data_IF_354689842459
#
_entry.id   IF_354689842459
#
_cell.length_a   1.000
_cell.length_b   1.000
_cell.length_c   1.000
_cell.angle_alpha   90.00
_cell.angle_beta   90.00
_cell.angle_gamma   90.00
#
_symmetry.space_group_name_H-M   'P 1'
#
loop_
_entity.id
_entity.type
_entity.pdbx_description
1 polymer ?
#
# COMPACT_ATOMS: atom_id res chain seq x y z
N UNK A 1 23.11 -25.26 14.45
CA UNK A 1 21.78 -24.08 14.99
C UNK A 1 20.81 -23.62 14.32
N UNK A 2 19.99 -23.92 14.80
CA UNK A 2 18.74 -23.41 14.08
C UNK A 2 18.28 -21.88 14.21
N UNK A 3 18.27 -21.11 13.71
CA UNK A 3 18.15 -19.65 13.83
C UNK A 3 16.72 -19.38 14.28
N UNK A 4 16.68 -18.74 15.23
CA UNK A 4 15.11 -18.53 16.32
C UNK A 4 14.71 -17.11 15.17
N UNK A 5 13.91 -17.89 14.52
CA UNK A 5 13.16 -16.75 13.50
C UNK A 5 12.96 -15.61 14.54
N UNK A 6 13.40 -14.41 14.66
CA UNK A 6 12.67 -13.24 14.86
C UNK A 6 11.40 -12.59 14.65
N UNK A 7 10.66 -12.36 15.05
CA UNK A 7 9.41 -11.24 14.97
C UNK A 7 10.12 -9.83 15.18
N UNK A 8 10.04 -8.87 14.66
CA UNK A 8 9.90 -7.46 15.03
C UNK A 8 9.34 -7.34 16.28
N UNK A 9 9.72 -6.35 17.15
CA UNK A 9 8.82 -5.77 18.45
C UNK A 9 8.06 -5.48 17.96
N UNK A 10 7.87 -4.45 16.85
CA UNK A 10 6.33 -3.41 16.20
C UNK A 10 7.50 -2.91 15.14
N UNK A 11 6.48 -2.69 14.02
CA UNK A 11 6.65 -1.95 12.80
C UNK A 11 6.02 -0.99 12.55
N UNK A 12 6.22 0.61 11.90
CA UNK A 12 5.93 1.78 11.22
C UNK A 12 5.71 1.12 9.67
N UNK A 13 4.20 1.65 9.72
CA UNK A 13 3.84 0.85 8.30
C UNK A 13 2.59 2.89 7.87
N UNK A 14 3.25 2.75 6.56
CA UNK A 14 2.41 4.11 5.70
C UNK A 14 1.58 3.44 4.88
N UNK A 15 0.92 3.55 4.31
CA UNK A 15 -0.01 3.08 3.19
C UNK A 15 -0.71 4.54 2.24
N UNK A 16 -0.59 4.66 0.98
CA UNK A 16 -0.89 5.70 1.02
C UNK A 16 -2.17 4.94 -0.23
N UNK A 17 -3.23 5.71 -0.85
CA UNK A 17 -3.99 5.23 -1.49
C UNK A 17 -3.89 6.23 -2.57
N UNK A 18 -3.84 5.49 -4.19
CA UNK A 18 -3.32 6.87 -5.36
C UNK A 18 -4.24 6.64 -6.25
N UNK A 19 -4.41 6.79 -7.01
CA UNK A 19 -5.25 7.05 -8.31
C UNK A 19 -4.28 7.28 -9.54
N UNK A 20 -4.14 6.63 -10.47
CA UNK A 20 -3.58 6.88 -11.58
C UNK A 20 -4.55 6.59 -12.70
N UNK A 21 -4.11 7.96 -13.48
CA UNK A 21 -5.00 7.88 -14.61
C UNK A 21 -4.26 8.88 -16.24
N UNK A 22 -4.57 8.94 -17.20
CA UNK A 22 -4.03 9.81 -18.46
C UNK A 22 -4.98 10.87 -18.44
N UNK A 23 -5.83 10.90 -17.77
CA UNK A 23 -6.58 12.31 -17.58
C UNK A 23 -5.97 13.49 -16.86
N UNK A 24 -6.45 14.84 -17.23
CA UNK A 24 -6.20 15.70 -16.67
C UNK A 24 -7.07 16.05 -14.55
N UNK A 25 -6.03 16.01 -14.08
CA UNK A 25 -6.98 16.43 -12.26
C UNK A 25 -8.25 16.56 -12.93
N UNK A 26 -9.44 15.99 -11.93
CA UNK A 26 -10.71 16.33 -11.65
C UNK A 26 -11.78 17.50 -11.04
N UNK A 27 -11.92 18.39 -12.02
CA UNK A 27 -12.38 19.84 -10.91
C UNK A 27 -13.03 19.42 -9.94
N UNK A 28 -12.79 20.24 -9.24
CA UNK A 28 -13.93 19.94 -7.57
C UNK A 28 -13.12 18.79 -6.71
N UNK A 29 -12.46 17.75 -6.99
CA UNK A 29 -11.52 17.55 -6.50
C UNK A 29 -10.52 18.10 -5.52
N UNK A 30 -9.80 17.83 -4.56
CA UNK A 30 -9.03 18.37 -3.82
C UNK A 30 -7.90 16.98 -3.81
N UNK A 31 -7.23 16.54 -4.91
CA UNK A 31 -6.94 15.52 -4.56
C UNK A 31 -5.05 16.56 -4.73
N UNK A 32 -3.89 15.52 -3.83
CA UNK A 32 -3.13 15.77 -4.24
C UNK A 32 -1.91 14.99 -5.05
N UNK A 33 -0.84 15.88 -5.72
CA UNK A 33 0.16 14.85 -6.98
C UNK A 33 0.91 14.36 -5.58
N UNK A 34 1.04 12.99 -5.86
CA UNK A 34 1.97 12.39 -5.27
C UNK A 34 3.79 13.24 -5.48
N UNK A 35 4.25 12.84 -4.67
CA UNK A 35 5.89 13.10 -4.07
C UNK A 35 6.64 12.72 -6.01
N UNK A 36 7.26 13.11 -6.57
CA UNK A 36 8.48 13.13 -7.58
C UNK A 36 9.01 11.43 -7.49
N UNK A 37 9.65 11.59 -6.37
CA UNK A 37 9.97 10.30 -6.35
C UNK A 37 8.98 9.11 -6.22
N UNK A 38 7.43 8.76 -5.04
CA UNK A 38 6.96 7.71 -6.03
C UNK A 38 6.73 7.79 -6.88
N UNK A 39 6.20 9.27 -8.26
CA UNK A 39 5.68 9.49 -9.38
C UNK A 39 6.20 8.43 -10.14
N UNK A 40 7.60 8.68 -9.96
CA UNK A 40 9.07 8.07 -11.09
C UNK A 40 8.82 6.75 -11.24
N UNK A 41 9.02 5.98 -9.45
CA UNK A 41 8.88 4.87 -9.35
C UNK A 41 7.41 4.27 -10.18
N UNK A 42 6.13 4.87 -10.06
CA UNK A 42 4.95 4.64 -10.16
C UNK A 42 5.27 4.11 -12.21
N UNK A 43 5.59 5.30 -12.52
CA UNK A 43 5.66 6.30 -14.14
C UNK A 43 6.71 4.65 -14.73
N UNK A 44 7.90 4.13 -13.77
CA UNK A 44 8.49 3.26 -14.69
C UNK A 44 8.07 1.87 -14.86
N UNK A 45 7.14 1.79 -13.94
CA UNK A 45 6.52 0.12 -14.21
C UNK A 45 4.66 0.12 -14.64
N UNK A 46 4.03 1.35 -14.54
CA UNK A 46 2.69 1.34 -15.47
C UNK A 46 3.02 2.89 -15.93
N UNK A 47 1.54 2.35 -16.77
CA UNK A 47 1.37 3.40 -18.35
C UNK A 47 0.96 4.52 -18.13
N UNK A 48 0.55 5.20 -16.38
CA UNK A 48 -0.14 6.21 -16.40
C UNK A 48 0.59 7.41 -16.45
N UNK A 49 -0.08 8.44 -17.01
CA UNK A 49 0.53 9.37 -17.08
C UNK A 49 0.34 10.65 -15.93
N UNK A 50 -0.65 10.57 -14.91
CA UNK A 50 -0.51 11.51 -14.22
C UNK A 50 -0.76 9.92 -12.71
N UNK A 51 -0.46 10.41 -11.18
CA UNK A 51 -1.02 9.54 -10.58
C UNK A 51 -0.88 10.87 -9.09
N UNK A 52 -2.13 10.97 -8.21
CA UNK A 52 -2.87 11.69 -6.93
C UNK A 52 -3.04 10.74 -6.20
N UNK A 53 -2.27 11.02 -4.64
CA UNK A 53 -3.03 10.78 -3.56
C UNK A 53 -4.43 11.02 -3.66
N UNK A 54 -5.05 9.59 -2.69
CA UNK A 54 -6.48 9.94 -2.27
C UNK A 54 -6.32 10.08 -0.85
N UNK A 55 -5.47 8.97 -0.12
CA UNK A 55 -5.65 8.94 1.28
C UNK A 55 -4.06 8.73 1.12
N UNK A 56 -3.97 9.03 2.74
CA UNK A 56 -2.83 8.15 3.10
C UNK A 56 -2.54 7.94 4.64
N UNK A 57 -2.13 6.78 5.68
CA UNK A 57 -2.76 6.38 6.86
C UNK A 57 -1.49 5.61 7.33
N UNK A 58 -0.95 6.14 8.72
CA UNK A 58 0.18 5.47 9.13
C UNK A 58 -0.13 5.45 10.27
N UNK A 59 0.35 3.76 10.53
CA UNK A 59 -0.15 2.96 11.83
C UNK A 59 0.91 2.23 12.17
N UNK A 60 0.91 1.84 13.47
CA UNK A 60 2.13 0.88 14.14
C UNK A 60 1.17 -0.52 14.58
N UNK A 61 2.35 -1.18 13.95
CA UNK A 61 2.07 -2.53 14.03
C UNK A 61 2.65 -3.66 15.11
N UNK A 62 1.92 -3.71 16.61
CA UNK A 62 2.47 -4.29 17.14
C UNK A 62 2.61 -5.90 17.02
N UNK A 63 3.90 -6.69 17.34
CA UNK A 63 3.83 -7.83 16.50
C UNK A 63 3.20 -8.69 17.10
N UNK A 64 2.46 -8.50 18.90
CA UNK A 64 1.82 -9.25 19.46
C UNK A 64 -0.01 -9.17 18.96
N UNK A 65 -0.13 -8.50 18.03
CA UNK A 65 -1.11 -8.14 17.31
C UNK A 65 -1.36 -9.03 16.19
N UNK A 66 -2.97 -9.95 15.99
CA UNK A 66 -2.95 -11.14 14.60
C UNK A 66 -3.28 -10.63 13.87
N UNK A 67 -3.48 -9.22 13.12
CA UNK A 67 -3.86 -8.11 12.45
C UNK A 67 -4.26 -6.96 12.34
N UNK A 68 -3.75 -6.10 11.65
CA UNK A 68 -4.43 -4.79 11.88
C UNK A 68 -4.72 -4.31 10.71
N UNK A 69 -6.07 -3.90 10.56
CA UNK A 69 -6.48 -3.10 9.85
C UNK A 69 -6.38 -1.76 9.41
N UNK A 70 -5.99 -1.26 8.00
CA UNK A 70 -5.89 0.17 7.41
C UNK A 70 -6.73 0.33 6.66
N UNK A 71 -7.98 1.59 7.31
CA UNK A 71 -8.81 2.05 6.33
C UNK A 71 -8.51 2.94 5.80
N UNK A 72 -8.27 2.72 3.70
CA UNK A 72 -7.67 3.84 3.25
C UNK A 72 -8.91 4.44 2.46
N UNK A 73 -10.06 3.93 2.24
CA UNK A 73 -11.70 4.52 2.15
C UNK A 73 -12.58 3.89 2.61
N UNK A 74 -14.01 4.15 1.96
CA UNK A 74 -14.70 3.28 2.41
C UNK A 74 -15.00 1.69 1.99
N UNK A 75 -14.53 1.43 -0.13
CA UNK A 75 -14.44 0.95 -0.47
C UNK A 75 -12.68 0.02 -0.44
N UNK A 76 -11.79 0.94 0.37
CA UNK A 76 -10.59 0.10 0.06
C UNK A 76 -9.85 0.25 1.81
N UNK A 77 -8.99 -0.89 1.85
CA UNK A 77 -8.57 -0.93 3.56
C UNK A 77 -7.61 -2.31 3.05
N UNK A 78 -6.56 -2.48 3.62
CA UNK A 78 -5.57 -3.34 3.74
C UNK A 78 -5.37 -4.35 5.50
N UNK A 79 -5.22 -5.40 5.43
CA UNK A 79 -5.24 -5.99 6.60
C UNK A 79 -3.71 -6.40 6.33
N UNK A 80 -2.90 -6.31 7.71
CA UNK A 80 -1.53 -6.45 7.49
C UNK A 80 -1.18 -7.77 9.15
N UNK A 81 -0.62 -7.87 8.67
CA UNK A 81 -0.12 -9.18 9.87
C UNK A 81 1.66 -9.23 9.65
N UNK A 82 2.55 -9.20 11.22
CA UNK A 82 3.52 -9.77 10.93
C UNK A 82 3.61 -11.30 11.07
N UNK A 83 4.84 -11.31 10.60
CA UNK A 83 4.96 -12.83 10.39
C UNK A 83 6.51 -12.65 10.84
N UNK A 84 7.11 -14.23 11.26
CA UNK A 84 8.43 -14.33 12.01
C UNK A 84 9.53 -13.45 10.67
N UNK A 85 10.43 -13.93 11.10
CA UNK A 85 11.53 -13.78 9.48
C UNK A 85 11.12 -12.12 9.29
N UNK A 86 10.80 -11.21 9.85
CA UNK A 86 10.82 -9.92 9.63
C UNK A 86 9.87 -10.22 8.07
N UNK A 87 8.88 -10.48 8.25
CA UNK A 87 7.94 -10.55 6.81
C UNK A 87 6.35 -10.01 7.12
N UNK A 88 5.63 -8.79 6.83
CA UNK A 88 4.50 -8.91 6.63
C UNK A 88 3.66 -9.13 5.75
N UNK A 89 2.59 -10.07 5.84
CA UNK A 89 2.09 -10.19 5.51
C UNK A 89 0.82 -9.01 5.06
N UNK A 90 0.37 -8.71 3.78
CA UNK A 90 -0.83 -7.64 3.31
C UNK A 90 -1.64 -8.17 2.52
N UNK A 91 -3.26 -7.99 2.84
CA UNK A 91 -4.08 -8.21 2.15
C UNK A 91 -5.01 -7.27 1.59
N UNK A 92 -5.20 -7.32 0.60
CA UNK A 92 -5.70 -6.12 0.12
C UNK A 92 -7.19 -6.06 0.13
N UNK A 93 -8.39 -5.42 0.84
CA UNK A 93 -9.74 -5.48 0.47
C UNK A 93 -10.62 -4.34 -0.38
N UNK A 94 -10.72 -5.01 -1.33
CA UNK A 94 -11.60 -4.05 -2.08
C UNK A 94 -13.26 -4.16 -2.32
N UNK A 95 -13.79 -3.12 -2.02
CA UNK A 95 -15.29 -3.14 -1.86
C UNK A 95 -15.95 -4.71 -1.02
N UNK A 96 -15.48 -4.72 0.36
CA UNK A 96 -15.44 -5.28 0.87
C UNK A 96 -15.23 -7.02 0.34
N UNK A 97 -14.29 -7.17 -0.52
CA UNK A 97 -13.42 -8.69 -1.17
C UNK A 97 -12.15 -8.56 -1.00
N UNK A 98 -11.70 -9.27 -0.65
CA UNK A 98 -10.36 -9.66 -0.88
C UNK A 98 -9.65 -10.17 -2.14
N UNK A 99 -8.91 -9.10 -2.38
CA UNK A 99 -8.39 -8.87 -3.54
C UNK A 99 -6.85 -9.58 -4.14
N UNK A 100 -6.28 -9.51 -3.43
CA UNK A 100 -4.94 -10.01 -3.17
C UNK A 100 -4.33 -10.08 -1.85
N UNK A 101 -3.40 -10.91 -1.74
CA UNK A 101 -2.15 -11.28 -0.43
C UNK A 101 -1.20 -11.39 -1.11
N UNK A 102 -0.22 -10.50 -0.64
CA UNK A 102 1.47 -10.74 -0.54
C UNK A 102 2.23 -10.30 0.64
N UNK A 103 3.21 -11.23 0.86
CA UNK A 103 4.16 -11.32 1.67
C UNK A 103 5.23 -10.44 1.04
N UNK A 104 5.70 -9.38 2.00
CA UNK A 104 6.87 -8.77 1.89
C UNK A 104 7.78 -8.70 3.04
N UNK A 105 8.90 -8.83 2.84
CA UNK A 105 10.25 -8.73 3.88
C UNK A 105 10.79 -7.14 4.09
N UNK A 106 10.37 -6.93 5.32
CA UNK A 106 10.78 -5.66 5.85
C UNK A 106 12.27 -5.61 6.17
N UNK A 107 12.69 -6.36 5.86
CA UNK A 107 14.01 -6.30 5.78
C UNK A 107 14.45 -5.41 4.25
N UNK A 108 13.66 -5.47 3.36
CA UNK A 108 13.76 -4.57 1.80
C UNK A 108 13.46 -2.98 2.01
N UNK A 109 14.30 -2.11 2.14
CA UNK A 109 14.12 -0.88 1.63
C UNK A 109 12.81 -0.46 0.63
N UNK A 110 12.36 -1.34 -0.25
CA UNK A 110 11.50 -0.73 -1.40
C UNK A 110 10.26 -1.20 -0.53
N UNK A 111 8.97 -0.53 -1.37
CA UNK A 111 7.83 -0.32 -0.55
C UNK A 111 7.23 -1.36 -1.45
N UNK A 112 6.24 -1.97 -0.92
CA UNK A 112 5.14 -2.97 -1.30
C UNK A 112 4.20 -2.30 -2.58
N UNK A 113 4.32 -2.12 -3.55
CA UNK A 113 2.67 -1.90 -4.76
C UNK A 113 2.37 -2.91 -4.68
N UNK A 114 0.48 -2.69 -4.58
CA UNK A 114 -0.56 -3.45 -4.90
C UNK A 114 -1.37 -2.43 -6.04
N UNK A 115 -1.71 -3.11 -7.16
CA UNK A 115 -2.25 -2.08 -8.37
C UNK A 115 -3.30 -2.60 -8.59
N UNK A 116 -4.27 -2.19 -9.12
CA UNK A 116 -5.17 -2.85 -10.00
C UNK A 116 -5.59 -1.79 -11.13
N UNK A 117 -6.65 -2.60 -12.45
CA UNK A 117 -7.35 -1.48 -13.14
C UNK A 117 -9.11 -1.28 -12.57
N UNK A 118 -9.09 0.08 -12.34
CA UNK A 118 -10.64 0.42 -12.33
C UNK A 118 -11.01 1.10 -13.89
N UNK A 119 -12.67 1.41 -13.71
CA UNK A 119 -13.23 2.02 -14.64
C UNK A 119 -12.75 2.95 -15.47
N UNK A 120 -13.53 2.77 -16.50
CA UNK A 120 -12.76 4.26 -16.98
C UNK A 120 -11.29 4.53 -17.36
N UNK A 121 -10.66 3.57 -18.10
CA UNK A 121 -9.24 3.98 -18.09
C UNK A 121 -8.53 4.46 -17.07
N UNK A 122 -8.88 3.80 -15.66
CA UNK A 122 -7.87 4.24 -14.52
C UNK A 122 -7.66 3.46 -13.83
N UNK A 123 -6.49 3.46 -13.09
CA UNK A 123 -6.22 2.70 -11.89
C UNK A 123 -6.07 3.18 -10.34
N UNK A 124 -6.25 1.49 -9.71
CA UNK A 124 -5.88 2.12 -8.53
C UNK A 124 -4.55 1.93 -7.75
N UNK A 125 -3.99 2.65 -7.18
CA UNK A 125 -3.03 1.64 -6.36
C UNK A 125 -3.17 2.01 -4.61
N UNK A 126 -2.32 0.89 -4.51
CA UNK A 126 -1.76 0.87 -2.83
C UNK A 126 -0.84 0.80 -2.18
N UNK A 127 0.47 1.62 -2.22
CA UNK A 127 1.83 1.72 -1.69
C UNK A 127 2.05 1.84 -0.19
N UNK A 128 2.38 1.02 0.25
CA UNK A 128 3.32 0.11 1.51
C UNK A 128 4.14 0.97 1.90
N UNK A 129 4.86 1.71 2.96
CA UNK A 129 6.19 2.06 3.33
C UNK A 129 6.26 1.37 4.57
N UNK A 130 7.11 0.47 4.96
CA UNK A 130 7.58 -0.16 6.17
C UNK A 130 8.96 0.46 6.41
N UNK A 131 8.61 0.98 7.96
CA UNK A 131 10.12 1.46 8.85
C UNK A 131 9.98 1.69 10.53
#
# INVERSE_FOLDING_TARGET
>A
MLGVASTPGEARVQAVLIWGTDEAKPTGKNLKEVDSKLRDRLANVFKWKNYFEVNRQTATLPSSAKVQTIKLSEECSVEVKLLPENVAEVKLIGKGKAMVTRRHSLSKPDALVLAGDDKNKTAWFVVLNFN
#
